data_IF_557747572417
#
_entry.id   IF_557747572417
#
_cell.length_a   1.000
_cell.length_b   1.000
_cell.length_c   1.000
_cell.angle_alpha   90.00
_cell.angle_beta   90.00
_cell.angle_gamma   90.00
#
_symmetry.space_group_name_H-M   'P 1'
#
loop_
_entity.id
_entity.type
_entity.pdbx_description
1 polymer ?
#
# COMPACT_ATOMS: atom_id res chain seq x y z
N UNK A 1 22.87 7.13 -36.94
CA UNK A 1 21.89 6.34 -37.82
C UNK A 1 20.45 5.37 -36.80
N UNK A 2 19.46 6.67 -36.09
CA UNK A 2 18.63 5.77 -35.36
C UNK A 2 17.56 5.18 -35.89
N UNK A 3 17.18 3.96 -35.49
CA UNK A 3 16.67 2.47 -35.71
C UNK A 3 15.19 2.75 -35.14
N UNK A 4 14.09 3.12 -35.86
CA UNK A 4 12.97 3.61 -35.69
C UNK A 4 12.08 1.96 -34.78
N UNK A 5 12.11 2.56 -33.31
CA UNK A 5 11.55 1.62 -32.46
C UNK A 5 9.89 1.22 -32.63
N UNK A 6 9.35 0.97 -33.32
CA UNK A 6 7.92 0.82 -34.07
C UNK A 6 6.99 0.62 -32.51
N UNK A 7 6.25 1.44 -32.37
CA UNK A 7 5.40 2.02 -31.28
C UNK A 7 3.99 0.74 -31.34
N UNK A 8 4.40 -0.41 -30.36
CA UNK A 8 3.46 -1.17 -30.16
C UNK A 8 2.15 -0.66 -29.19
N UNK A 9 1.26 -0.65 -29.69
CA UNK A 9 0.26 -0.17 -29.54
C UNK A 9 -0.33 -1.08 -28.56
N UNK A 10 -0.65 -0.60 -27.13
CA UNK A 10 -1.44 -1.50 -26.00
C UNK A 10 -2.73 -1.75 -26.34
N UNK A 11 -3.05 -2.91 -26.87
CA UNK A 11 -4.61 -3.09 -26.71
C UNK A 11 -5.13 -4.05 -25.56
N UNK A 12 -6.05 -3.00 -25.46
CA UNK A 12 -6.54 -3.96 -24.01
C UNK A 12 -7.68 -4.34 -24.16
N UNK A 13 -7.70 -5.49 -24.00
CA UNK A 13 -8.95 -6.21 -23.78
C UNK A 13 -9.76 -6.07 -23.05
N UNK A 14 -10.64 -5.14 -22.83
CA UNK A 14 -11.72 -5.11 -22.14
C UNK A 14 -12.75 -6.04 -22.42
N UNK A 15 -13.57 -6.97 -21.76
CA UNK A 15 -14.29 -8.23 -22.60
C UNK A 15 -15.47 -7.87 -22.60
N UNK A 16 -15.65 -7.73 -24.19
CA UNK A 16 -17.19 -7.35 -24.91
C UNK A 16 -17.63 -8.62 -25.51
N UNK A 17 -18.74 -9.04 -25.30
CA UNK A 17 -19.24 -10.28 -25.98
C UNK A 17 -19.03 -10.01 -27.66
N UNK A 18 -19.28 -11.25 -28.07
CA UNK A 18 -18.63 -11.80 -29.69
C UNK A 18 -20.25 -10.77 -30.05
N UNK A 19 -19.56 -10.03 -31.59
CA UNK A 19 -20.67 -9.55 -32.43
C UNK A 19 -20.73 -10.99 -33.67
N UNK A 20 -21.93 -11.22 -34.35
CA UNK A 20 -22.34 -12.21 -34.77
C UNK A 20 -21.47 -12.06 -36.57
N UNK A 21 -20.81 -13.12 -36.71
CA UNK A 21 -20.15 -12.95 -37.79
C UNK A 21 -21.51 -13.50 -39.37
N UNK A 22 -21.83 -12.57 -39.89
CA UNK A 22 -22.27 -13.04 -41.54
C UNK A 22 -21.49 -12.94 -42.33
N UNK A 23 -20.90 -14.06 -42.87
CA UNK A 23 -20.20 -14.31 -43.87
C UNK A 23 -20.93 -13.84 -44.93
N UNK A 24 -19.40 -12.81 -45.82
CA UNK A 24 -19.63 -12.32 -47.36
C UNK A 24 -18.18 -13.48 -47.89
N UNK A 25 -18.71 -14.30 -49.00
CA UNK A 25 -17.28 -14.81 -49.38
C UNK A 25 -16.61 -13.59 -50.80
N UNK A 26 -15.67 -14.26 -50.39
CA UNK A 26 -14.39 -13.51 -51.89
C UNK A 26 -13.30 -12.58 -51.19
N UNK A 27 -12.19 -13.04 -51.53
CA UNK A 27 -11.13 -12.37 -51.63
C UNK A 27 -10.04 -12.77 -50.15
N UNK A 28 -9.00 -13.54 -50.65
CA UNK A 28 -8.39 -13.94 -49.56
C UNK A 28 -7.10 -12.47 -49.57
N UNK A 29 -7.20 -11.37 -48.37
CA UNK A 29 -6.41 -11.09 -47.85
C UNK A 29 -5.95 -11.50 -46.87
N UNK A 30 -4.60 -11.83 -46.89
CA UNK A 30 -3.71 -12.34 -45.23
C UNK A 30 -3.28 -11.42 -45.51
N UNK A 31 -3.71 -11.10 -44.25
CA UNK A 31 -2.86 -10.26 -43.46
C UNK A 31 -2.19 -10.88 -42.30
N UNK A 32 -1.46 -10.16 -42.84
CA UNK A 32 0.13 -11.05 -41.78
C UNK A 32 -0.16 -10.12 -40.19
N UNK A 33 -1.06 -10.65 -39.87
CA UNK A 33 -1.30 -10.27 -37.93
C UNK A 33 0.20 -9.85 -37.55
N UNK A 34 1.16 -8.97 -37.13
CA UNK A 34 2.03 -8.73 -36.51
C UNK A 34 2.50 -10.15 -35.51
N UNK A 35 3.39 -10.70 -35.60
CA UNK A 35 3.71 -11.92 -34.66
C UNK A 35 4.40 -11.26 -33.65
N UNK A 36 3.42 -10.06 -32.79
CA UNK A 36 3.79 -9.81 -31.37
C UNK A 36 4.18 -10.99 -30.40
N UNK A 37 5.02 -11.77 -30.53
CA UNK A 37 5.08 -12.42 -29.28
C UNK A 37 5.88 -12.31 -28.05
N UNK A 38 5.31 -11.15 -27.45
CA UNK A 38 6.06 -10.60 -26.22
C UNK A 38 4.86 -11.04 -25.17
N UNK A 39 5.24 -11.89 -24.46
CA UNK A 39 4.43 -12.69 -23.12
C UNK A 39 4.97 -11.31 -22.05
N UNK A 40 3.82 -10.91 -21.95
CA UNK A 40 4.14 -9.91 -20.51
C UNK A 40 3.60 -10.26 -19.16
N UNK A 41 4.22 -10.45 -18.14
CA UNK A 41 3.53 -10.91 -17.16
C UNK A 41 2.97 -10.36 -16.27
N UNK A 42 1.88 -10.43 -15.41
CA UNK A 42 1.65 -9.23 -14.32
C UNK A 42 2.23 -9.25 -13.28
N UNK A 43 2.05 -8.66 -12.03
CA UNK A 43 2.58 -8.51 -10.57
C UNK A 43 2.10 -9.90 -10.17
N UNK A 44 1.15 -10.29 -10.54
CA UNK A 44 0.99 -12.21 -9.61
C UNK A 44 -0.12 -11.44 -8.58
N UNK A 45 -0.74 -12.49 -8.15
CA UNK A 45 -1.61 -12.58 -6.67
C UNK A 45 -0.98 -13.40 -5.65
N UNK A 46 -1.32 -12.56 -4.77
CA UNK A 46 -1.13 -13.22 -3.40
C UNK A 46 -1.71 -13.84 -2.42
N UNK A 47 -1.84 -15.61 -3.15
CA UNK A 47 -2.61 -16.34 -2.12
C UNK A 47 -2.22 -16.32 -0.62
N UNK A 48 -3.02 -16.19 -0.10
CA UNK A 48 -3.23 -16.57 1.54
C UNK A 48 -3.81 -17.95 2.30
N UNK A 49 -3.65 -19.53 2.30
CA UNK A 49 -4.27 -20.57 3.19
C UNK A 49 -4.34 -20.17 4.30
N UNK A 50 -5.12 -19.68 5.24
CA UNK A 50 -5.53 -19.63 6.65
C UNK A 50 -5.14 -20.50 6.89
N UNK A 51 -4.26 -20.83 8.14
CA UNK A 51 -4.24 -22.02 8.51
C UNK A 51 -4.53 -22.18 10.18
N UNK A 52 -4.82 -20.60 10.88
CA UNK A 52 -5.32 -20.54 12.20
C UNK A 52 -6.42 -19.45 11.85
N UNK A 53 -6.88 -19.29 13.23
CA UNK A 53 -7.65 -18.11 13.38
C UNK A 53 -7.09 -16.92 13.06
N UNK A 54 -8.08 -16.03 12.57
CA UNK A 54 -7.85 -14.64 12.63
C UNK A 54 -7.60 -13.87 14.09
N UNK A 55 -6.46 -12.94 13.82
CA UNK A 55 -6.68 -11.90 15.12
C UNK A 55 -6.39 -10.92 14.58
N UNK A 56 -6.42 -9.88 15.19
CA UNK A 56 -6.68 -8.33 15.18
C UNK A 56 -5.21 -8.06 15.49
N UNK A 57 -4.68 -7.11 14.96
CA UNK A 57 -3.50 -5.84 15.32
C UNK A 57 -3.91 -5.22 16.90
N UNK A 58 -2.58 -5.68 17.27
CA UNK A 58 -2.76 -4.67 18.89
C UNK A 58 -1.66 -3.19 18.47
N UNK A 59 -2.00 -2.08 18.32
CA UNK A 59 -1.24 -0.96 18.52
C UNK A 59 -1.15 -0.41 19.05
N UNK A 60 0.04 0.12 19.18
CA UNK A 60 0.70 1.09 19.76
C UNK A 60 0.91 2.66 18.91
N UNK A 61 1.16 3.69 19.62
CA UNK A 61 1.71 4.89 18.92
C UNK A 61 2.78 5.86 19.78
N UNK A 62 3.55 5.83 19.08
CA UNK A 62 5.14 5.95 19.90
C UNK A 62 4.99 7.50 19.77
N UNK A 63 5.21 8.76 20.53
CA UNK A 63 5.36 9.98 19.93
C UNK A 63 7.02 10.27 19.75
N UNK A 64 7.56 11.19 18.71
CA UNK A 64 8.81 11.51 19.03
C UNK A 64 9.63 11.85 20.32
N UNK A 65 10.70 11.68 20.66
CA UNK A 65 11.40 12.07 21.86
C UNK A 65 12.14 13.13 21.46
N UNK A 66 12.41 13.97 23.26
CA UNK A 66 12.74 15.01 23.59
C UNK A 66 13.99 15.30 22.38
N UNK A 67 14.99 14.22 22.12
CA UNK A 67 16.27 14.48 21.76
C UNK A 67 15.99 14.35 20.26
N UNK A 68 15.32 14.00 19.84
CA UNK A 68 14.64 14.17 18.18
C UNK A 68 13.98 15.57 17.95
N UNK A 69 13.85 16.20 18.53
CA UNK A 69 12.72 17.33 18.99
C UNK A 69 13.31 19.12 18.65
N UNK A 70 14.77 17.91 19.73
CA UNK A 70 15.55 18.96 19.87
C UNK A 70 16.47 19.60 18.12
N UNK A 71 16.32 18.24 17.98
CA UNK A 71 17.03 18.40 16.15
C UNK A 71 16.67 18.87 15.23
N UNK A 72 15.38 19.73 15.35
CA UNK A 72 13.91 19.69 14.57
C UNK A 72 13.88 18.85 13.25
N UNK A 73 13.84 17.20 14.13
CA UNK A 73 13.07 16.26 14.10
C UNK A 73 12.00 15.46 14.84
N UNK A 74 10.84 15.15 14.15
CA UNK A 74 9.89 14.66 14.90
C UNK A 74 9.54 13.38 13.98
N UNK A 75 10.11 11.78 14.79
CA UNK A 75 9.54 11.12 13.98
C UNK A 75 8.05 9.96 15.09
N UNK A 76 7.14 9.97 14.23
CA UNK A 76 5.99 9.19 14.99
C UNK A 76 6.46 7.43 14.41
N UNK A 77 6.08 6.85 15.76
CA UNK A 77 6.32 5.32 15.44
C UNK A 77 4.85 4.83 15.62
N UNK A 78 4.26 3.93 15.00
CA UNK A 78 3.30 3.28 14.85
C UNK A 78 3.12 1.61 14.64
N UNK A 79 3.48 0.88 16.21
CA UNK A 79 3.88 -0.47 16.24
C UNK A 79 2.75 -1.44 15.89
N UNK A 80 2.20 -2.12 15.31
CA UNK A 80 0.97 -3.32 14.90
C UNK A 80 1.66 -4.91 15.57
N UNK A 81 1.55 -5.38 16.03
CA UNK A 81 2.00 -6.84 16.41
C UNK A 81 0.58 -7.72 16.79
N UNK A 82 0.72 -8.79 16.81
CA UNK A 82 0.07 -10.58 16.78
C UNK A 82 -1.37 -9.90 15.58
N UNK A 83 -1.31 -9.92 15.04
CA UNK A 83 -2.28 -10.35 13.92
C UNK A 83 -1.58 -11.10 12.90
N UNK A 84 -3.02 -12.11 12.54
CA UNK A 84 -3.40 -12.85 11.51
C UNK A 84 -4.52 -12.41 10.66
N UNK A 85 -4.91 -12.73 9.56
CA UNK A 85 -2.97 -12.72 8.37
C UNK A 85 -2.13 -11.26 8.22
N UNK A 86 -1.40 -11.84 7.81
CA UNK A 86 0.01 -11.01 8.22
C UNK A 86 -0.51 -9.70 6.77
N UNK A 87 -1.78 -9.28 6.48
CA UNK A 87 -1.90 -8.22 5.81
C UNK A 87 -2.46 -6.90 6.28
N UNK A 88 -2.42 -5.75 6.53
CA UNK A 88 -2.17 -4.43 7.73
C UNK A 88 -2.31 -3.50 5.87
N UNK A 89 -3.37 -2.27 5.84
CA UNK A 89 -3.31 -1.33 5.73
C UNK A 89 -2.67 -0.05 6.78
N UNK A 90 -2.05 0.71 6.94
CA UNK A 90 -1.79 1.82 7.87
C UNK A 90 -1.84 3.51 7.06
N UNK A 91 -2.44 4.14 7.79
CA UNK A 91 -3.17 5.40 7.47
C UNK A 91 -2.61 6.56 8.44
N UNK A 92 -1.75 7.50 7.63
CA UNK A 92 -1.51 8.34 8.90
C UNK A 92 -2.81 9.62 9.29
N UNK A 93 -3.37 10.07 9.85
CA UNK A 93 -3.40 11.49 9.54
C UNK A 93 -3.00 12.63 10.85
N UNK A 94 -3.49 14.28 10.59
CA UNK A 94 -2.57 15.21 11.45
C UNK A 94 -3.90 16.10 11.20
N UNK A 95 -4.56 16.12 12.81
CA UNK A 95 -5.76 16.83 12.83
C UNK A 95 -6.56 16.44 11.90
N UNK A 96 -6.89 15.14 11.78
CA UNK A 96 -8.10 14.83 10.89
C UNK A 96 -7.50 14.69 9.62
N UNK A 97 -6.84 15.12 9.30
CA UNK A 97 -6.24 15.12 7.42
C UNK A 97 -5.67 14.30 7.76
N UNK A 98 -5.65 13.72 6.10
CA UNK A 98 -4.75 12.06 5.66
C UNK A 98 -3.48 12.97 5.68
N UNK A 99 -2.25 11.93 6.09
CA UNK A 99 -0.68 12.34 5.34
C UNK A 99 -0.12 11.42 4.67
N UNK A 100 0.16 11.65 3.62
CA UNK A 100 1.35 10.60 2.81
C UNK A 100 2.17 10.80 2.76
N UNK A 101 2.79 12.11 2.80
CA UNK A 101 4.23 12.66 2.88
C UNK A 101 5.39 12.15 4.10
N UNK A 102 6.29 11.79 4.31
CA UNK A 102 6.72 11.13 4.93
C UNK A 102 6.41 9.93 5.71
N UNK A 103 5.62 9.31 5.07
CA UNK A 103 5.40 7.82 5.96
C UNK A 103 6.19 6.54 5.43
N UNK A 104 6.55 5.65 6.08
CA UNK A 104 7.54 4.59 5.47
C UNK A 104 6.76 3.45 6.55
N UNK A 105 6.14 2.04 5.73
CA UNK A 105 5.66 0.99 6.26
C UNK A 105 6.11 -0.16 6.22
N UNK A 106 6.64 -0.68 7.10
CA UNK A 106 7.59 -2.21 7.10
C UNK A 106 6.38 -3.22 6.04
N UNK A 107 7.17 -3.95 5.76
CA UNK A 107 6.40 -5.55 5.42
C UNK A 107 6.09 -6.20 6.71
N UNK A 108 4.85 -6.94 7.11
CA UNK A 108 4.40 -7.50 7.67
C UNK A 108 6.11 -8.82 8.33
N UNK A 109 6.21 -9.25 8.91
CA UNK A 109 6.89 -10.03 9.45
C UNK A 109 6.18 -11.16 10.43
N UNK A 110 6.44 -12.66 10.20
CA UNK A 110 6.24 -13.77 11.28
C UNK A 110 7.21 -13.53 12.37
N UNK A 111 5.93 -13.45 12.90
CA UNK A 111 6.90 -13.68 14.79
C UNK A 111 6.91 -15.09 15.12
N UNK A 112 7.41 -15.60 16.45
CA UNK A 112 7.85 -17.06 16.42
C UNK A 112 5.92 -17.67 16.92
N UNK A 113 5.73 -16.80 17.34
CA UNK A 113 3.80 -16.97 17.91
C UNK A 113 3.29 -17.40 16.30
N UNK A 114 4.02 -17.47 15.17
CA UNK A 114 3.49 -17.73 13.78
C UNK A 114 2.01 -16.56 13.24
N UNK A 115 2.17 -15.18 14.48
CA UNK A 115 1.34 -14.33 13.71
C UNK A 115 2.75 -12.82 13.74
N UNK A 116 1.73 -11.95 12.69
CA UNK A 116 2.75 -11.04 12.49
C UNK A 116 2.59 -9.84 12.99
N UNK A 117 3.99 -9.26 12.90
CA UNK A 117 4.40 -7.80 13.39
C UNK A 117 4.52 -6.97 12.01
N UNK A 118 4.53 -5.51 12.03
CA UNK A 118 4.66 -4.38 11.33
C UNK A 118 4.82 -3.09 11.74
N UNK A 119 5.64 -2.20 11.40
CA UNK A 119 6.03 -0.96 12.02
C UNK A 119 5.43 0.17 10.69
N UNK A 120 5.43 1.33 11.41
CA UNK A 120 5.00 2.60 10.55
C UNK A 120 5.64 3.68 10.95
N UNK A 121 6.23 4.46 10.24
CA UNK A 121 7.01 5.73 10.61
C UNK A 121 6.33 6.91 9.94
N UNK A 122 5.90 8.22 10.79
CA UNK A 122 6.03 9.37 10.36
C UNK A 122 6.79 10.62 10.44
N UNK A 123 7.59 10.47 9.42
CA UNK A 123 8.62 12.00 9.81
C UNK A 123 8.07 13.12 9.02
N UNK A 124 8.00 13.91 10.41
CA UNK A 124 7.68 15.56 10.43
C UNK A 124 8.46 16.41 10.62
N UNK A 125 8.54 17.80 10.52
CA UNK A 125 9.29 18.04 11.08
C UNK A 125 8.90 18.79 12.57
N UNK A 126 9.98 18.96 13.57
CA UNK A 126 9.44 19.64 14.95
C UNK A 126 8.49 20.45 15.20
N UNK A 127 8.44 21.58 14.06
CA UNK A 127 7.68 22.56 14.65
C UNK A 127 6.06 22.08 13.51
N UNK A 128 6.00 21.51 12.89
CA UNK A 128 4.46 20.68 12.77
C UNK A 128 4.40 19.85 13.65
N UNK A 129 5.03 19.38 14.49
CA UNK A 129 4.61 18.19 15.47
C UNK A 129 4.02 18.90 16.44
N UNK A 130 4.49 20.64 16.70
CA UNK A 130 3.98 21.23 17.71
C UNK A 130 3.42 22.07 17.80
N UNK A 131 2.73 22.55 16.48
CA UNK A 131 1.52 22.72 15.77
C UNK A 131 0.55 22.01 15.63
N UNK A 132 0.67 20.65 15.61
CA UNK A 132 -0.57 19.94 15.58
C UNK A 132 -1.34 20.09 16.62
N UNK A 133 -2.58 19.77 16.63
CA UNK A 133 -3.14 19.49 17.85
C UNK A 133 -3.26 18.00 18.31
N UNK A 134 -3.25 17.29 17.26
CA UNK A 134 -3.24 15.55 17.20
C UNK A 134 -2.74 14.77 16.27
N UNK A 135 -1.71 13.61 15.99
CA UNK A 135 -1.50 13.02 15.08
C UNK A 135 -2.23 11.47 15.50
N UNK A 136 -2.99 10.55 14.17
CA UNK A 136 -3.43 9.47 14.72
C UNK A 136 -2.93 8.50 13.20
N UNK A 137 -2.54 7.12 14.06
CA UNK A 137 -2.21 5.71 13.07
C UNK A 137 -3.58 5.22 13.59
N UNK A 138 -4.02 4.88 11.93
CA UNK A 138 -5.09 4.07 11.76
C UNK A 138 -4.41 2.92 11.29
N UNK A 139 -4.87 1.59 11.54
CA UNK A 139 -4.33 0.29 10.58
C UNK A 139 -5.66 -0.65 10.99
N UNK A 140 -5.88 -0.65 9.52
CA UNK A 140 -7.08 -1.80 9.03
C UNK A 140 -6.12 -2.47 8.72
N UNK A 141 -7.42 -4.28 9.46
CA UNK A 141 -7.20 -5.21 9.20
C UNK A 141 -7.91 -5.88 9.10
N UNK A 142 -8.39 -6.99 7.99
CA UNK A 142 -9.63 -8.29 7.37
C UNK A 142 -11.46 -6.62 7.44
N UNK A 143 -10.98 -5.39 7.18
CA UNK A 143 -12.25 -4.66 7.34
C UNK A 143 -12.46 -3.94 8.65
N UNK A 144 -11.74 -4.51 9.44
CA UNK A 144 -11.83 -3.53 11.16
C UNK A 144 -10.78 -2.61 11.12
N UNK A 145 -11.03 -1.49 11.88
CA UNK A 145 -9.64 -0.32 11.47
C UNK A 145 -9.21 0.02 13.00
N UNK A 146 -8.21 -0.16 13.68
CA UNK A 146 -7.87 0.34 14.59
C UNK A 146 -6.95 1.83 14.73
N UNK A 147 -7.77 2.59 15.28
CA UNK A 147 -7.06 4.01 15.58
C UNK A 147 -5.95 4.27 16.58
N UNK A 148 -5.09 4.82 17.25
CA UNK A 148 -4.58 5.43 18.37
C UNK A 148 -4.05 6.92 17.80
N UNK A 149 -4.01 7.72 18.74
CA UNK A 149 -3.65 8.98 19.06
C UNK A 149 -2.76 9.17 19.57
N UNK A 150 -1.85 10.55 19.41
CA UNK A 150 -1.01 10.84 20.59
C UNK A 150 -1.31 12.65 20.07
N UNK A 151 -1.29 13.64 21.16
CA UNK A 151 -0.92 14.79 21.28
C UNK A 151 -0.34 15.50 21.91
N UNK A 152 0.92 16.54 21.28
CA UNK A 152 2.29 16.78 21.46
C UNK A 152 1.95 17.80 23.20
N UNK A 153 0.80 17.70 23.59
CA UNK A 153 0.38 18.65 25.22
C UNK A 153 0.21 17.25 25.86
N UNK A 154 0.31 16.36 25.61
CA UNK A 154 0.56 14.96 26.24
C UNK A 154 1.91 14.83 26.68
N UNK A 155 2.94 14.87 25.89
CA UNK A 155 4.24 14.81 26.13
C UNK A 155 5.36 15.72 26.95
N UNK A 156 4.34 16.59 28.11
CA UNK A 156 5.23 17.52 28.54
C UNK A 156 5.71 16.44 30.11
#
# INVERSE_FOLDING_TARGET
MAGDIGSCQKILYTGQPAFPWKGRKGEGLKAALPSCSHRVFGGGTQLTVLGQPKSAPSVSLFPPSAEELANNKATLVCLMSDFYPGSVTVAWKANGTPVTQGVETTKPSKQSNNKYAASSYLSVSSQDWKSASAYSCQVTHDGKTVEKTVAPSECS
#
